data_IF_849036777489
#
_entry.id   IF_849036777489
#
_cell.length_a   1.000
_cell.length_b   1.000
_cell.length_c   1.000
_cell.angle_alpha   90.00
_cell.angle_beta   90.00
_cell.angle_gamma   90.00
#
_symmetry.space_group_name_H-M   'P 1'
#
loop_
_entity.id
_entity.type
_entity.pdbx_description
1 polymer ?
#
# COMPACT_ATOMS: atom_id res chain seq x y z
N UNK A 1 -1.41 42.40 13.89
CA UNK A 1 -1.21 42.72 12.30
C UNK A 1 -1.81 41.10 11.55
N UNK A 2 -3.06 42.05 10.71
CA UNK A 2 -3.62 40.75 9.93
C UNK A 2 -2.14 39.97 8.86
N UNK A 3 -2.02 38.82 8.81
CA UNK A 3 -1.51 38.53 7.91
C UNK A 3 -2.32 38.56 6.78
N UNK A 4 -1.94 39.01 5.57
CA UNK A 4 -2.98 38.76 4.34
C UNK A 4 -2.50 37.12 4.23
N UNK A 5 -4.16 36.63 4.01
CA UNK A 5 -4.00 35.22 3.57
C UNK A 5 -3.29 34.89 2.91
N UNK A 6 -2.49 33.49 2.60
CA UNK A 6 -1.83 33.13 1.20
C UNK A 6 -2.78 32.96 -0.12
N UNK A 7 -1.97 32.85 -1.18
CA UNK A 7 -2.96 32.38 -2.45
C UNK A 7 -3.86 31.24 -2.09
N UNK A 8 -3.10 29.98 -1.50
CA UNK A 8 -3.79 28.88 -1.46
C UNK A 8 -4.65 28.85 -0.55
N UNK A 9 -4.49 29.80 0.38
CA UNK A 9 -5.68 30.04 1.86
C UNK A 9 -7.10 31.24 0.90
N UNK A 10 -6.40 31.96 0.33
CA UNK A 10 -7.67 32.62 -0.87
C UNK A 10 -8.27 31.92 -1.43
N UNK A 11 -7.87 30.86 -2.29
CA UNK A 11 -8.15 29.97 -3.23
C UNK A 11 -9.05 28.91 -2.42
N UNK A 12 -8.54 28.70 -1.57
CA UNK A 12 -9.55 27.29 -0.48
C UNK A 12 -11.23 28.21 0.13
N UNK A 13 -10.85 29.54 0.14
CA UNK A 13 -11.57 30.25 1.19
C UNK A 13 -12.78 30.79 0.04
N UNK A 14 -12.00 30.59 -1.00
CA UNK A 14 -12.96 31.18 -2.33
C UNK A 14 -13.72 30.20 -3.00
N UNK A 15 -13.36 28.84 -2.94
CA UNK A 15 -14.31 27.36 -3.22
C UNK A 15 -15.04 27.29 -2.08
N UNK A 16 -14.55 27.51 -1.10
CA UNK A 16 -15.73 26.97 -0.14
C UNK A 16 -17.07 28.65 0.26
N UNK A 17 -16.89 29.45 -0.37
CA UNK A 17 -17.76 30.22 -0.48
C UNK A 17 -19.06 29.97 -1.53
N UNK A 18 -18.30 29.02 -2.71
CA UNK A 18 -19.20 28.94 -3.47
C UNK A 18 -18.87 28.41 -5.29
N UNK A 19 -17.44 29.47 -4.82
CA UNK A 19 -16.59 29.63 -5.95
C UNK A 19 -16.19 28.75 -6.62
N UNK A 20 -15.70 28.74 -8.05
CA UNK A 20 -15.29 27.91 -8.93
C UNK A 20 -13.87 26.94 -8.73
N UNK A 21 -14.21 25.63 -8.93
CA UNK A 21 -13.02 24.94 -8.02
C UNK A 21 -11.65 25.63 -9.04
N UNK A 22 -11.82 25.50 -10.12
CA UNK A 22 -10.70 25.84 -11.07
C UNK A 22 -9.49 26.69 -10.60
N UNK A 23 -9.68 27.49 -9.91
CA UNK A 23 -8.57 28.82 -9.08
C UNK A 23 -7.77 27.66 -8.26
N UNK A 24 -8.46 26.86 -7.52
CA UNK A 24 -7.68 25.84 -6.61
C UNK A 24 -6.98 24.77 -7.57
N UNK A 25 -7.17 24.82 -8.39
CA UNK A 25 -6.57 23.47 -9.56
C UNK A 25 -5.38 24.48 -9.51
N UNK A 26 -5.43 24.89 -10.34
CA UNK A 26 -4.15 26.05 -10.92
C UNK A 26 -3.27 26.08 -9.94
N UNK A 27 -3.69 26.45 -8.43
CA UNK A 27 -2.39 26.59 -7.45
C UNK A 27 -1.92 25.20 -7.41
N UNK A 28 -2.97 24.11 -7.19
CA UNK A 28 -2.70 22.88 -7.36
C UNK A 28 -1.59 22.19 -8.01
N UNK A 29 -1.57 22.65 -9.72
CA UNK A 29 -0.67 21.88 -10.61
C UNK A 29 0.50 22.78 -10.48
N UNK A 30 0.59 23.81 -9.68
CA UNK A 30 1.91 24.55 -10.10
C UNK A 30 2.51 24.54 -9.38
N UNK A 31 2.17 23.93 -8.21
CA UNK A 31 2.85 23.19 -7.01
C UNK A 31 3.22 21.72 -6.83
N UNK A 32 2.45 21.09 -7.76
CA UNK A 32 2.25 19.37 -7.71
C UNK A 32 4.15 18.48 -8.07
N UNK A 33 4.57 19.28 -8.42
CA UNK A 33 5.36 18.28 -9.60
C UNK A 33 5.06 17.45 -10.16
N UNK A 34 3.97 17.43 -10.95
CA UNK A 34 3.18 17.16 -12.42
C UNK A 34 3.57 17.63 -13.54
N UNK A 35 4.18 17.39 -14.74
CA UNK A 35 4.50 15.62 -14.68
C UNK A 35 5.39 15.23 -14.70
N UNK A 36 5.64 14.83 -13.39
CA UNK A 36 6.80 14.25 -12.98
C UNK A 36 6.76 12.43 -12.66
N UNK A 37 7.75 12.30 -12.03
CA UNK A 37 7.83 10.62 -11.33
C UNK A 37 7.15 10.31 -9.93
N UNK A 38 7.27 12.20 -9.36
CA UNK A 38 6.96 11.73 -7.74
C UNK A 38 6.04 13.30 -7.85
N UNK A 39 4.94 12.87 -6.77
CA UNK A 39 4.30 13.97 -6.46
C UNK A 39 4.72 14.40 -5.35
N UNK A 40 4.17 16.02 -5.12
CA UNK A 40 4.70 16.85 -3.96
C UNK A 40 3.94 16.25 -2.71
N UNK A 41 4.50 15.15 -2.16
CA UNK A 41 3.31 14.67 -0.95
C UNK A 41 3.60 15.66 0.58
N UNK A 42 4.34 16.64 0.45
CA UNK A 42 4.58 17.24 1.55
C UNK A 42 3.69 18.62 1.08
N UNK A 43 3.10 19.15 0.26
CA UNK A 43 2.70 20.71 0.01
C UNK A 43 0.75 19.91 -0.11
N UNK A 44 1.07 18.09 -1.11
CA UNK A 44 -0.51 17.87 -0.61
C UNK A 44 -1.18 17.75 0.65
N UNK A 45 0.00 17.35 1.66
CA UNK A 45 -0.26 16.99 2.86
C UNK A 45 -0.90 18.46 3.58
N UNK A 46 -0.20 19.28 3.43
CA UNK A 46 -0.41 21.03 3.67
C UNK A 46 -1.82 21.08 3.15
N UNK A 47 -2.09 20.90 2.15
CA UNK A 47 -3.38 21.62 1.37
C UNK A 47 -4.39 20.77 2.42
N UNK A 48 -4.31 18.94 2.47
CA UNK A 48 -5.09 18.19 3.55
C UNK A 48 -5.15 18.87 4.80
N UNK A 49 -4.26 19.19 5.34
CA UNK A 49 -4.61 20.13 7.11
C UNK A 49 -5.87 21.06 6.46
N UNK A 50 -5.17 21.75 5.63
CA UNK A 50 -5.93 22.95 5.65
C UNK A 50 -7.64 22.98 5.33
N UNK A 51 -7.37 22.15 4.75
CA UNK A 51 -9.25 20.94 4.15
C UNK A 51 -10.00 20.95 5.30
N UNK A 52 -9.12 19.82 5.68
CA UNK A 52 -9.62 19.26 7.04
C UNK A 52 -10.20 20.44 8.37
N UNK A 53 -9.20 21.22 8.72
CA UNK A 53 -9.89 22.19 9.21
C UNK A 53 -11.11 23.15 9.07
N UNK A 54 -11.21 23.08 7.60
CA UNK A 54 -12.44 23.68 7.44
C UNK A 54 -13.92 23.37 7.94
N UNK A 55 -13.53 21.75 8.19
CA UNK A 55 -14.87 20.79 9.15
C UNK A 55 -15.95 20.77 8.05
N UNK A 56 -17.35 20.62 8.16
CA UNK A 56 -18.50 20.20 7.14
C UNK A 56 -18.48 20.78 5.92
N UNK A 57 -17.76 22.28 5.74
CA UNK A 57 -17.58 22.97 4.22
C UNK A 57 -16.68 21.84 3.68
N UNK A 58 -15.88 21.46 3.87
CA UNK A 58 -14.81 20.83 3.38
C UNK A 58 -15.57 19.18 2.49
N UNK A 59 -16.56 19.01 2.80
CA UNK A 59 -17.24 17.83 2.18
C UNK A 59 -17.69 17.75 0.67
N UNK A 60 -17.97 18.92 0.34
CA UNK A 60 -18.14 19.16 -1.20
C UNK A 60 -16.70 19.47 -1.77
N UNK A 61 -16.25 19.91 -0.93
CA UNK A 61 -14.54 20.20 -1.60
C UNK A 61 -13.96 19.45 -1.96
N UNK A 62 -13.84 18.33 -0.56
CA UNK A 62 -13.13 16.77 -0.57
C UNK A 62 -13.68 15.69 -2.02
N UNK A 63 -15.08 15.95 -1.86
CA UNK A 63 -15.84 15.21 -3.18
C UNK A 63 -15.35 15.62 -4.59
N UNK A 64 -15.35 17.17 -4.73
CA UNK A 64 -15.02 17.82 -6.05
C UNK A 64 -13.45 17.24 -6.28
N UNK A 65 -12.51 17.13 -5.52
CA UNK A 65 -11.21 16.79 -5.86
C UNK A 65 -11.52 15.53 -5.58
N UNK A 66 -12.16 14.48 -5.60
CA UNK A 66 -12.03 13.19 -5.88
C UNK A 66 -12.40 13.00 -7.35
N UNK A 67 -13.49 13.81 -7.91
CA UNK A 67 -14.42 13.50 -8.95
C UNK A 67 -13.09 14.49 -10.01
N UNK A 68 -12.39 14.64 -9.54
CA UNK A 68 -11.16 15.98 -11.25
C UNK A 68 -10.25 14.57 -11.38
N UNK A 69 -10.56 14.92 -12.75
CA UNK A 69 -9.86 14.21 -13.57
C UNK A 69 -8.10 13.85 -13.35
N UNK A 70 -7.36 15.17 -12.67
CA UNK A 70 -6.38 15.03 -12.20
C UNK A 70 -5.54 13.87 -10.86
N UNK A 71 -4.02 13.70 -11.21
CA UNK A 71 -4.21 12.57 -10.15
C UNK A 71 -3.82 13.36 -9.06
N UNK A 72 -3.26 15.00 -9.13
CA UNK A 72 -2.88 15.16 -7.78
C UNK A 72 -4.18 16.01 -6.88
N UNK A 73 -5.13 16.55 -7.80
CA UNK A 73 -6.26 16.36 -6.66
C UNK A 73 -6.67 15.67 -5.91
N UNK A 74 -7.01 14.18 -6.77
CA UNK A 74 -6.88 13.01 -5.54
C UNK A 74 -6.03 12.76 -4.56
N UNK A 75 -4.76 12.75 -4.18
CA UNK A 75 -3.72 12.79 -4.05
C UNK A 75 -4.22 14.15 -2.60
N UNK A 76 -4.52 14.83 -2.83
CA UNK A 76 -4.93 16.06 -2.17
C UNK A 76 -6.29 15.73 -1.01
N UNK A 77 -6.94 14.91 -1.86
CA UNK A 77 -8.00 14.69 -0.83
C UNK A 77 -7.63 13.17 -0.24
N UNK A 78 -6.91 12.44 -0.55
CA UNK A 78 -6.88 11.39 0.19
C UNK A 78 -5.76 11.61 1.68
N UNK A 79 -5.09 12.93 1.58
CA UNK A 79 -4.52 13.61 2.77
C UNK A 79 -5.39 14.45 3.59
N UNK A 80 -6.83 14.92 2.75
CA UNK A 80 -7.86 15.52 3.66
C UNK A 80 -8.58 14.64 4.67
N UNK A 81 -8.67 13.26 4.11
CA UNK A 81 -9.96 12.32 4.41
C UNK A 81 -8.68 11.80 5.47
N UNK A 82 -7.46 11.53 5.22
CA UNK A 82 -6.74 11.30 6.69
C UNK A 82 -6.69 12.30 7.70
N UNK A 83 -6.64 13.85 7.12
CA UNK A 83 -6.48 14.71 8.41
C UNK A 83 -7.88 14.63 8.83
N UNK A 84 -9.00 14.80 8.41
CA UNK A 84 -10.32 14.80 8.69
C UNK A 84 -10.43 13.16 9.74
N UNK A 85 -10.32 12.17 9.71
CA UNK A 85 -10.13 11.21 10.12
C UNK A 85 -9.40 11.53 11.53
N UNK A 86 -8.09 12.34 11.46
CA UNK A 86 -7.31 12.41 12.72
C UNK A 86 -7.78 13.23 13.68
N UNK A 87 -9.11 14.06 13.19
CA UNK A 87 -9.46 15.49 13.59
C UNK A 87 -10.78 15.06 14.60
N UNK A 88 -10.83 13.74 13.68
CA UNK A 88 -12.36 13.42 14.64
C UNK A 88 -13.87 13.61 13.72
N UNK A 89 -13.14 14.32 12.50
CA UNK A 89 -14.58 14.58 11.53
C UNK A 89 -14.94 13.60 10.81
N UNK A 90 -16.07 13.26 10.98
CA UNK A 90 -16.73 11.87 10.66
C UNK A 90 -15.83 10.78 9.99
N UNK A 91 -14.73 10.58 11.47
CA UNK A 91 -14.05 10.16 11.11
C UNK A 91 -14.04 8.10 10.42
N UNK A 92 -15.40 7.72 11.07
CA UNK A 92 -15.43 6.79 9.92
C UNK A 92 -15.59 6.78 8.66
N UNK A 93 -16.09 7.81 8.18
CA UNK A 93 -16.72 7.72 7.09
C UNK A 93 -15.47 8.28 5.92
N UNK A 94 -14.74 8.89 6.26
CA UNK A 94 -13.11 9.46 5.87
C UNK A 94 -12.65 8.50 5.81
N UNK A 95 -12.29 7.59 6.57
CA UNK A 95 -11.57 6.28 6.67
C UNK A 95 -12.13 5.31 5.74
N UNK A 96 -13.58 5.23 5.49
CA UNK A 96 -14.49 3.95 4.48
C UNK A 96 -13.66 4.83 3.01
N UNK A 97 -13.81 5.86 3.27
CA UNK A 97 -13.30 6.51 1.07
C UNK A 97 -12.09 6.69 0.71
N UNK A 98 -11.26 6.53 1.99
CA UNK A 98 -9.77 6.59 1.86
C UNK A 98 -9.67 4.78 1.91
N UNK A 99 -10.67 4.17 2.24
CA UNK A 99 -10.38 2.69 1.97
C UNK A 99 -10.64 2.31 0.34
N UNK A 100 -12.14 2.77 0.06
CA UNK A 100 -12.18 2.76 -1.22
C UNK A 100 -11.21 3.66 -2.39
N UNK A 101 -10.56 3.91 -2.20
CA UNK A 101 -9.57 4.87 -2.93
C UNK A 101 -8.28 4.02 -2.79
N UNK A 102 -8.26 3.15 -2.24
CA UNK A 102 -6.70 2.41 -1.87
C UNK A 102 -7.01 0.86 -2.92
N UNK A 103 -8.22 0.79 -3.82
CA UNK A 103 -8.08 0.35 -4.86
C UNK A 103 -7.46 1.07 -6.07
N UNK A 104 -6.62 1.87 -5.78
CA UNK A 104 -6.32 3.54 -7.38
C UNK A 104 -5.57 2.39 -8.20
N UNK A 105 -5.82 2.39 -9.66
CA UNK A 105 -4.50 1.49 -10.13
C UNK A 105 -3.04 2.19 -10.53
N UNK A 106 -3.50 3.92 -10.34
CA UNK A 106 -2.53 5.02 -10.83
C UNK A 106 -1.78 4.95 -9.54
N UNK A 107 -0.83 4.94 -10.31
CA UNK A 107 0.58 4.66 -9.06
C UNK A 107 0.68 5.85 -8.41
N UNK A 108 0.94 7.19 -8.88
CA UNK A 108 0.88 8.35 -8.37
C UNK A 108 0.03 8.66 -6.97
N UNK A 109 -1.22 8.16 -7.65
CA UNK A 109 -2.11 8.67 -6.32
C UNK A 109 -2.07 7.14 -5.48
N UNK A 110 -1.79 6.03 -5.57
CA UNK A 110 -1.61 5.56 -4.73
C UNK A 110 -0.71 5.37 -3.69
N UNK A 111 0.48 6.61 -4.06
CA UNK A 111 1.75 6.94 -3.28
C UNK A 111 1.32 8.20 -2.76
N UNK A 112 0.25 8.87 -3.08
CA UNK A 112 -0.49 9.63 -2.22
C UNK A 112 -1.62 9.01 -1.00
N UNK A 113 -1.96 7.63 -1.33
CA UNK A 113 -3.05 7.15 -0.53
C UNK A 113 -1.98 6.68 0.60
N UNK A 114 -0.86 6.12 0.29
CA UNK A 114 0.00 5.46 0.78
C UNK A 114 0.67 6.62 2.54
N UNK A 115 0.71 7.62 1.99
CA UNK A 115 1.41 8.75 2.69
C UNK A 115 0.12 8.97 3.63
N UNK A 116 -0.87 9.37 3.07
CA UNK A 116 -1.99 9.80 4.09
C UNK A 116 -2.58 8.61 4.76
N UNK A 117 -2.51 7.23 4.67
CA UNK A 117 -2.26 6.49 5.53
C UNK A 117 -1.38 6.29 6.73
N UNK A 118 -0.54 6.44 5.69
CA UNK A 118 1.10 6.64 7.22
C UNK A 118 0.58 7.67 8.04
N UNK A 119 0.41 8.78 7.59
CA UNK A 119 0.10 9.84 9.26
C UNK A 119 -0.73 9.44 9.78
N UNK A 120 -1.95 8.71 9.60
CA UNK A 120 -2.59 8.05 10.65
C UNK A 120 -2.42 7.13 11.30
N UNK A 121 -1.44 6.19 10.81
CA UNK A 121 -0.78 5.18 11.29
C UNK A 121 0.69 5.67 12.59
N UNK A 122 0.77 6.76 12.08
CA UNK A 122 2.00 7.94 12.75
C UNK A 122 1.39 8.37 14.32
N UNK A 123 0.01 9.08 14.25
CA UNK A 123 -0.97 9.50 15.18
C UNK A 123 -1.57 8.59 15.89
N UNK A 124 -1.94 7.25 15.62
CA UNK A 124 -2.83 6.78 15.90
C UNK A 124 -2.17 5.19 16.21
N UNK A 125 -0.73 4.85 15.79
CA UNK A 125 -0.07 3.63 15.97
C UNK A 125 -1.34 2.58 15.64
N UNK A 126 -0.84 1.78 16.92
CA UNK A 126 -1.19 0.34 17.01
C UNK A 126 -3.12 -0.03 16.69
N UNK A 127 -3.66 0.76 17.09
CA UNK A 127 -5.19 1.19 17.18
C UNK A 127 -5.62 1.42 15.92
N UNK A 128 -5.13 2.13 14.90
CA UNK A 128 -5.44 2.33 13.45
C UNK A 128 -4.73 1.33 12.64
N UNK A 129 -4.14 0.42 13.18
CA UNK A 129 -3.49 -0.80 12.40
C UNK A 129 -4.53 -2.01 12.62
N UNK A 130 -4.85 -2.03 13.84
CA UNK A 130 -6.15 -3.06 14.15
C UNK A 130 -7.35 -2.73 13.62
N UNK A 131 -7.58 -1.33 13.08
CA UNK A 131 -8.76 -1.25 12.01
C UNK A 131 -8.57 -2.03 10.58
N UNK A 132 -6.89 -1.93 10.74
CA UNK A 132 -6.70 -1.70 8.96
C UNK A 132 -6.72 -3.09 8.88
N UNK A 133 -7.45 -4.24 9.30
CA UNK A 133 -7.71 -5.60 9.28
C UNK A 133 -8.78 -5.99 7.59
N UNK A 134 -9.66 -4.98 7.70
CA UNK A 134 -10.49 -4.73 6.34
C UNK A 134 -9.83 -4.06 5.42
N UNK A 135 -8.48 -4.28 5.60
CA UNK A 135 -8.06 -3.48 3.84
C UNK A 135 -7.00 -4.64 3.50
N UNK A 136 -6.84 -5.53 3.86
CA UNK A 136 -6.45 -6.99 3.52
C UNK A 136 -6.79 -7.76 2.89
N UNK A 137 -7.83 -7.42 2.21
CA UNK A 137 -8.77 -8.25 1.89
C UNK A 137 -9.12 -7.83 0.41
N UNK A 138 -8.56 -6.77 -0.67
CA UNK A 138 -8.40 -6.33 -1.93
C UNK A 138 -6.81 -6.40 -2.06
N UNK A 139 -6.02 -6.74 -3.51
CA UNK A 139 -4.88 -6.43 -3.29
C UNK A 139 -4.24 -5.12 -3.29
N UNK A 140 -4.68 -4.17 -3.87
CA UNK A 140 -4.47 -2.64 -3.70
C UNK A 140 -4.31 -2.81 -2.50
N UNK A 141 -5.28 -2.63 -1.53
CA UNK A 141 -5.53 -2.24 -0.02
C UNK A 141 -3.90 -3.00 0.88
N UNK A 142 -4.20 -4.16 0.38
CA UNK A 142 -3.12 -4.83 1.32
C UNK A 142 -1.73 -4.38 0.87
N UNK A 143 -1.54 -4.10 -0.09
CA UNK A 143 -0.44 -3.23 -0.77
C UNK A 143 0.03 -1.55 0.04
N UNK A 144 -1.22 -1.13 -0.16
CA UNK A 144 -0.90 0.01 0.76
C UNK A 144 -0.83 0.22 2.44
N UNK A 145 -1.54 -1.05 2.88
CA UNK A 145 -1.23 -1.28 3.97
C UNK A 145 0.66 -1.76 4.29
N UNK A 146 0.80 -2.21 4.02
CA UNK A 146 2.06 -2.55 3.73
C UNK A 146 3.43 -1.81 3.49
N UNK A 147 3.19 -0.98 2.47
CA UNK A 147 3.79 0.16 1.95
C UNK A 147 3.91 1.75 3.13
N UNK A 148 2.87 1.53 3.70
CA UNK A 148 2.33 2.57 4.80
C UNK A 148 3.17 2.36 6.10
N UNK A 149 3.03 0.80 6.06
CA UNK A 149 3.64 -0.05 7.80
C UNK A 149 5.21 0.07 7.15
N UNK A 150 5.94 -0.13 6.07
CA UNK A 150 7.15 0.14 5.56
C UNK A 150 8.25 1.07 5.82
N UNK A 151 7.58 1.81 6.97
CA UNK A 151 8.51 3.60 6.83
C UNK A 151 8.89 3.40 8.82
N UNK A 152 9.87 3.64 8.24
CA UNK A 152 10.89 3.54 9.75
C UNK A 152 10.08 4.59 11.09
N UNK A 153 9.28 5.73 10.75
CA UNK A 153 8.78 6.52 11.76
C UNK A 153 7.90 6.16 12.06
N UNK A 154 7.13 5.07 11.39
CA UNK A 154 5.54 4.39 11.50
C UNK A 154 6.16 3.29 12.95
N UNK A 155 7.11 2.47 12.33
CA UNK A 155 7.63 0.96 12.74
C UNK A 155 8.21 1.47 14.25
N UNK A 156 9.16 2.79 14.19
CA UNK A 156 9.31 3.02 15.67
C UNK A 156 8.68 3.60 16.75
N UNK A 157 7.10 3.92 16.63
CA UNK A 157 5.96 3.65 17.76
C UNK A 157 5.60 3.05 17.48
N UNK A 158 5.48 1.97 16.80
CA UNK A 158 4.99 0.51 17.30
C UNK A 158 5.41 -0.21 18.69
N UNK A 159 4.86 -0.74 19.59
CA UNK A 159 5.59 -1.73 20.75
C UNK A 159 5.81 -2.62 20.53
N UNK A 160 4.96 -3.85 19.55
CA UNK A 160 5.28 -4.88 19.52
C UNK A 160 5.18 -5.61 17.71
N UNK A 161 5.21 -6.74 17.48
CA UNK A 161 5.26 -6.91 16.03
C UNK A 161 3.97 -7.64 16.01
N UNK A 162 3.35 -7.47 16.53
CA UNK A 162 2.33 -8.33 16.75
C UNK A 162 1.10 -8.05 15.36
N UNK A 163 0.90 -6.98 15.61
CA UNK A 163 -0.31 -6.36 14.45
C UNK A 163 0.82 -6.12 13.51
N UNK A 164 1.91 -6.20 13.23
CA UNK A 164 2.63 -5.93 12.07
C UNK A 164 2.69 -7.43 11.33
N UNK A 165 2.83 -8.31 12.24
CA UNK A 165 2.78 -9.99 11.55
C UNK A 165 1.22 -10.20 11.35
N UNK A 166 0.87 -9.82 11.50
CA UNK A 166 -0.88 -10.04 11.36
C UNK A 166 -1.39 -9.36 9.86
N UNK A 167 -1.61 -8.22 9.93
CA UNK A 167 -1.48 -7.80 8.21
C UNK A 167 -0.57 -8.24 7.37
N UNK A 168 0.96 -8.70 7.52
CA UNK A 168 1.93 -8.81 6.78
C UNK A 168 1.38 -10.72 6.28
N UNK A 169 0.74 -11.48 7.42
CA UNK A 169 0.12 -12.83 7.35
C UNK A 169 -0.99 -12.93 5.99
N UNK A 170 -2.27 -11.65 6.54
CA UNK A 170 -3.45 -11.80 5.64
C UNK A 170 -3.11 -11.04 4.22
N UNK A 171 -1.88 -10.31 4.15
CA UNK A 171 -1.30 -9.78 2.42
C UNK A 171 -0.44 -11.35 1.81
N UNK A 172 0.53 -11.64 2.25
CA UNK A 172 0.59 -12.91 2.04
C UNK A 172 -0.17 -13.82 1.82
N UNK A 173 -1.16 -14.91 2.79
CA UNK A 173 -2.32 -15.48 2.37
C UNK A 173 -3.01 -15.09 1.07
N UNK A 174 -3.34 -13.59 1.16
CA UNK A 174 -4.55 -13.13 -0.10
C UNK A 174 -3.60 -13.36 -1.37
N UNK A 175 -2.52 -13.12 -1.49
CA UNK A 175 -1.17 -13.28 -2.40
C UNK A 175 -1.12 -14.82 -3.03
N UNK A 176 -0.97 -15.73 -1.90
CA UNK A 176 -0.54 -16.85 -1.94
C UNK A 176 -2.22 -17.64 -2.50
N UNK A 177 -3.18 -17.62 -1.87
CA UNK A 177 -4.17 -18.31 -2.76
C UNK A 177 -5.61 -17.46 -3.45
N UNK A 178 -5.06 -16.52 -4.59
CA UNK A 178 -4.73 -15.95 -5.71
C UNK A 178 -5.51 -16.73 -6.56
N UNK A 179 -6.79 -16.38 -7.22
CA UNK A 179 -7.41 -17.75 -8.41
C UNK A 179 -6.64 -17.16 -9.54
N UNK A 180 -6.51 -18.62 -10.26
CA UNK A 180 -6.08 -18.05 -11.79
C UNK A 180 -6.22 -16.96 -12.37
N UNK A 181 -7.02 -16.62 -12.34
CA UNK A 181 -8.18 -15.40 -13.01
C UNK A 181 -7.41 -14.00 -12.44
N UNK A 182 -6.72 -14.12 -11.37
CA UNK A 182 -6.31 -12.73 -10.67
C UNK A 182 -4.66 -12.90 -10.81
N UNK A 183 -4.31 -13.73 -11.48
CA UNK A 183 -2.90 -13.71 -12.26
C UNK A 183 -2.67 -12.17 -13.22
N UNK A 184 -3.72 -12.03 -13.96
CA UNK A 184 -3.37 -10.93 -14.67
C UNK A 184 -3.10 -9.78 -13.60
N UNK A 185 -4.33 -9.65 -13.07
CA UNK A 185 -4.70 -8.41 -12.34
C UNK A 185 -3.44 -7.56 -11.66
N UNK A 186 -3.51 -6.62 -12.04
CA UNK A 186 -2.66 -5.34 -11.38
C UNK A 186 -1.83 -4.84 -10.26
N UNK A 187 -3.86 -5.35 -9.30
CA UNK A 187 -3.25 -5.51 -7.84
C UNK A 187 -2.24 -6.36 -7.15
N UNK A 188 -2.75 -7.80 -8.06
CA UNK A 188 -1.92 -8.58 -7.26
C UNK A 188 -1.06 -8.48 -7.89
N UNK A 189 0.17 -8.20 -9.03
CA UNK A 189 1.34 -7.76 -9.13
C UNK A 189 1.98 -6.67 -8.18
N UNK A 190 1.28 -5.71 -8.21
CA UNK A 190 1.41 -4.46 -7.21
C UNK A 190 2.02 -5.10 -6.04
N UNK A 191 1.07 -6.05 -5.31
CA UNK A 191 1.02 -6.20 -4.15
C UNK A 191 2.82 -7.60 -3.62
N UNK A 192 2.66 -8.44 -4.67
CA UNK A 192 4.09 -9.32 -5.01
C UNK A 192 5.37 -8.56 -5.10
N UNK A 193 4.85 -7.27 -5.81
CA UNK A 193 6.38 -7.25 -6.22
C UNK A 193 6.60 -6.60 -5.06
N UNK A 194 5.94 -5.09 -4.35
CA UNK A 194 6.24 -4.46 -3.19
C UNK A 194 6.80 -5.11 -2.02
N UNK A 195 5.70 -6.18 -1.85
CA UNK A 195 5.92 -7.11 -0.77
C UNK A 195 7.89 -7.44 0.12
N UNK A 196 8.12 -8.18 -1.11
CA UNK A 196 9.52 -7.94 -0.55
C UNK A 196 10.35 -7.11 -0.10
N UNK A 197 10.26 -5.47 -0.57
CA UNK A 197 10.82 -4.96 0.36
C UNK A 197 10.22 -4.40 1.67
N UNK A 198 8.96 -4.25 1.39
CA UNK A 198 8.33 -4.07 2.70
C UNK A 198 8.92 -4.86 3.86
N UNK A 199 9.15 -6.35 3.38
CA UNK A 199 9.38 -7.14 4.74
C UNK A 199 10.78 -7.14 4.32
N UNK A 200 11.41 -6.70 4.19
CA UNK A 200 13.32 -6.27 4.49
C UNK A 200 13.20 -4.53 5.40
N UNK A 201 12.22 -4.37 5.19
CA UNK A 201 12.06 -2.66 6.43
C UNK A 201 11.20 -3.14 7.69
N UNK A 202 10.12 -4.05 7.65
CA UNK A 202 9.44 -4.40 8.73
C UNK A 202 10.53 -5.15 9.87
N UNK A 203 11.36 -6.27 9.04
CA UNK A 203 12.26 -6.84 9.78
C UNK A 203 13.39 -6.43 10.16
N UNK A 204 14.22 -5.15 10.06
CA UNK A 204 14.46 -3.82 10.55
C UNK A 204 14.16 -3.77 12.13
N UNK A 205 13.23 -3.56 12.14
CA UNK A 205 12.79 -3.36 13.38
C UNK A 205 12.34 -4.14 14.23
N UNK A 206 12.00 -5.36 13.36
CA UNK A 206 10.91 -6.51 14.05
C UNK A 206 11.69 -7.73 13.58
N UNK A 207 12.72 -8.36 14.06
CA UNK A 207 13.34 -9.89 13.53
C UNK A 207 12.80 -10.88 13.87
N UNK A 208 11.12 -10.86 14.34
CA UNK A 208 10.42 -12.02 14.35
C UNK A 208 10.14 -12.02 12.39
N UNK A 209 9.99 -11.36 12.24
CA UNK A 209 9.55 -11.28 10.75
C UNK A 209 10.44 -12.26 9.99
N UNK A 210 12.09 -12.39 10.12
CA UNK A 210 12.84 -13.29 9.60
C UNK A 210 12.22 -14.78 9.91
N UNK A 211 12.23 -14.90 11.09
CA UNK A 211 11.07 -16.11 11.80
C UNK A 211 9.51 -16.57 10.76
N UNK A 212 9.34 -15.36 10.55
CA UNK A 212 7.65 -15.33 9.92
C UNK A 212 8.03 -15.72 8.49
N UNK A 213 9.34 -15.13 8.14
CA UNK A 213 9.41 -15.29 6.17
C UNK A 213 10.06 -17.31 6.16
N UNK A 214 10.59 -17.35 7.53
CA UNK A 214 11.68 -19.02 7.02
C UNK A 214 9.97 -19.73 6.90
N UNK A 215 9.02 -19.95 8.21
CA UNK A 215 7.72 -20.69 8.28
C UNK A 215 7.28 -20.41 6.62
N UNK A 216 7.48 -19.20 5.33
CA UNK A 216 6.99 -19.37 4.60
C UNK A 216 7.65 -19.86 3.59
N UNK A 217 9.02 -20.71 3.85
CA UNK A 217 9.95 -21.28 2.55
C UNK A 217 9.08 -22.91 2.34
N UNK A 218 8.39 -23.39 2.96
CA UNK A 218 7.72 -24.42 2.52
C UNK A 218 6.27 -24.25 1.32
N UNK A 219 6.36 -22.74 0.92
CA UNK A 219 5.52 -22.57 -0.02
C UNK A 219 5.49 -23.39 -1.12
N UNK A 220 4.52 -23.81 -1.90
CA UNK A 220 4.60 -24.38 -3.29
C UNK A 220 4.17 -23.90 -4.85
N UNK A 221 3.28 -22.57 -4.71
CA UNK A 221 3.07 -22.08 -5.83
C UNK A 221 4.48 -21.38 -6.10
N UNK A 222 4.48 -21.47 -7.19
CA UNK A 222 5.70 -21.18 -7.82
C UNK A 222 5.87 -19.37 -7.66
N UNK A 223 4.76 -18.40 -7.78
CA UNK A 223 4.84 -17.26 -7.79
C UNK A 223 5.12 -16.91 -6.56
N UNK A 224 4.41 -17.01 -5.41
CA UNK A 224 4.66 -17.35 -4.01
C UNK A 224 6.45 -17.70 -3.09
N UNK A 225 6.74 -18.38 -3.97
CA UNK A 225 8.37 -18.82 -4.22
C UNK A 225 9.23 -17.93 -3.98
N UNK A 226 8.83 -17.17 -5.37
CA UNK A 226 9.35 -16.30 -6.16
C UNK A 226 9.19 -15.21 -5.19
N UNK A 227 8.12 -14.64 -4.47
CA UNK A 227 8.23 -13.35 -4.07
C UNK A 227 9.00 -13.93 -2.50
N UNK A 228 8.88 -14.96 -1.73
CA UNK A 228 9.96 -15.46 -0.79
C UNK A 228 11.85 -15.38 -0.69
N UNK A 229 11.71 -15.48 -2.59
CA UNK A 229 13.26 -15.75 -2.34
C UNK A 229 13.66 -14.43 -2.28
N UNK A 230 12.84 -13.36 -3.35
CA UNK A 230 13.24 -12.00 -3.89
C UNK A 230 12.92 -11.44 -1.92
N UNK A 231 12.03 -11.45 -1.12
CA UNK A 231 11.99 -11.34 0.43
C UNK A 231 13.70 -11.43 0.61
N UNK A 232 14.16 -12.80 0.75
CA UNK A 232 15.10 -13.42 1.50
C UNK A 232 16.29 -12.41 0.73
N UNK A 233 16.24 -12.60 -0.24
CA UNK A 233 17.30 -11.27 -1.25
C UNK A 233 17.33 -10.05 -0.87
N UNK A 234 16.19 -9.22 -0.16
CA UNK A 234 15.73 -7.98 -0.02
C UNK A 234 16.07 -8.10 1.36
N UNK A 235 16.10 -8.87 2.49
CA UNK A 235 17.11 -9.12 4.04
C UNK A 235 18.28 -8.75 3.90
N UNK A 236 18.67 -9.73 3.34
CA UNK A 236 20.26 -9.74 2.73
C UNK A 236 21.09 -8.52 2.81
N UNK A 237 20.21 -7.68 1.76
CA UNK A 237 20.72 -6.08 1.36
C UNK A 237 20.38 -5.53 2.30
N UNK A 238 19.39 -6.15 3.37
CA UNK A 238 19.19 -4.93 4.27
C UNK A 238 20.05 -4.91 5.46
N UNK A 239 21.19 -5.57 5.41
CA UNK A 239 22.11 -6.35 6.63
C UNK A 239 21.76 -7.39 7.59
N UNK A 240 20.82 -8.34 6.87
CA UNK A 240 20.67 -9.72 7.55
C UNK A 240 21.86 -10.39 7.42
N UNK A 241 22.73 -11.26 8.29
CA UNK A 241 23.65 -12.00 8.03
C UNK A 241 23.96 -12.89 7.06
N UNK A 242 24.87 -13.05 5.87
CA UNK A 242 24.96 -14.02 5.27
C UNK A 242 24.32 -15.43 5.35
N UNK A 243 25.39 -15.98 6.66
CA UNK A 243 25.13 -17.31 6.56
C UNK A 243 23.51 -17.37 7.36
N UNK A 244 22.92 -16.71 7.59
CA UNK A 244 21.36 -16.71 7.82
C UNK A 244 20.62 -16.61 7.38
N UNK A 245 20.80 -15.74 5.57
CA UNK A 245 20.23 -15.82 4.65
C UNK A 245 20.54 -16.96 3.94
N UNK A 246 21.42 -17.25 3.22
CA UNK A 246 21.98 -18.29 3.03
C UNK A 246 20.93 -19.69 3.62
N UNK A 247 20.97 -19.82 5.05
CA UNK A 247 20.44 -20.99 5.42
C UNK A 247 18.94 -20.96 4.87
N UNK A 248 18.05 -19.73 5.35
CA UNK A 248 17.31 -19.46 4.87
C UNK A 248 16.91 -20.13 3.37
N UNK A 249 17.36 -19.61 2.37
CA UNK A 249 17.52 -19.82 1.06
C UNK A 249 17.51 -21.17 0.79
N UNK A 250 18.14 -22.09 1.01
CA UNK A 250 18.83 -23.15 1.83
C UNK A 250 17.35 -24.22 1.28
N UNK A 251 16.80 -23.52 2.62
CA UNK A 251 15.08 -24.32 3.46
C UNK A 251 14.58 -23.96 1.79
N UNK A 252 14.27 -23.07 1.22
CA UNK A 252 13.45 -22.76 0.18
C UNK A 252 14.06 -23.94 -0.78
N UNK A 253 15.04 -23.66 -1.61
CA UNK A 253 15.39 -24.86 -2.23
C UNK A 253 15.01 -26.31 -1.68
N UNK A 254 15.45 -26.94 -0.64
CA UNK A 254 14.87 -28.18 0.00
C UNK A 254 13.61 -28.31 -0.36
N UNK A 255 12.50 -27.69 -0.40
CA UNK A 255 11.29 -27.45 -0.40
C UNK A 255 10.69 -27.74 -1.90
N UNK A 256 11.64 -27.43 -2.56
CA UNK A 256 11.11 -27.15 -3.74
C UNK A 256 10.81 -28.94 -4.87
N UNK A 257 9.48 -28.83 -4.73
CA UNK A 257 8.88 -30.13 -5.59
C UNK A 257 10.16 -30.92 -6.65
N UNK A 258 10.19 -31.90 -6.79
CA UNK A 258 11.49 -32.78 -7.79
C UNK A 258 11.06 -32.59 -8.56
N UNK A 259 12.13 -32.39 -10.00
CA UNK A 259 11.69 -32.13 -11.23
C UNK A 259 10.94 -32.98 -11.68
N UNK A 260 9.77 -32.78 -13.06
CA UNK A 260 9.13 -33.59 -12.63
C UNK A 260 10.00 -34.76 -14.20
N UNK A 261 10.24 -35.77 -13.35
CA UNK A 261 10.54 -37.48 -15.08
C UNK A 261 10.12 -37.24 -15.96
N UNK A 262 10.62 -36.92 -17.35
CA UNK A 262 10.09 -37.05 -18.45
C UNK A 262 10.26 -38.39 -19.10
N UNK A 263 10.91 -38.81 -18.19
CA UNK A 263 11.48 -40.72 -18.79
C UNK A 263 10.37 -41.51 -17.84
N UNK A 264 9.63 -41.02 -16.90
CA UNK A 264 8.86 -41.93 -15.95
C UNK A 264 7.31 -42.17 -16.37
N UNK A 265 7.41 -42.80 -17.24
CA UNK A 265 6.02 -43.15 -18.00
C UNK A 265 4.98 -43.54 -17.20
N UNK A 266 4.05 -42.53 -16.25
CA UNK A 266 3.08 -42.67 -15.48
C UNK A 266 1.84 -43.33 -16.68
N UNK A 267 2.15 -44.88 -16.00
CA UNK A 267 0.63 -45.64 -16.55
C UNK A 267 -0.78 -45.04 -16.16
N UNK A 268 -1.32 -45.26 -16.77
CA UNK A 268 -2.78 -44.49 -16.71
C UNK A 268 -3.65 -43.33 -17.70
N UNK A 269 -2.50 -42.31 -17.81
CA UNK A 269 -2.89 -41.48 -18.63
C UNK A 269 -3.51 -41.03 -19.30
N UNK A 270 -5.01 -41.66 -20.13
CA UNK A 270 -5.16 -41.60 -21.21
C UNK A 270 -4.44 -40.33 -21.54
N UNK A 271 -4.18 -41.31 -23.29
CA UNK A 271 -3.52 -40.40 -24.55
C UNK A 271 -4.80 -39.70 -25.27
N UNK A 272 -4.84 -38.17 -24.96
CA UNK A 272 -5.84 -37.57 -25.37
C UNK A 272 -5.27 -36.37 -26.62
N UNK A 273 -4.52 -37.85 -27.61
CA UNK A 273 -4.10 -37.13 -28.70
C UNK A 273 -5.35 -38.50 -30.20
N UNK A 274 -6.49 -38.05 -30.61
CA UNK A 274 -6.99 -38.12 -31.55
C UNK A 274 -7.08 -36.54 -32.04
N UNK A 275 -6.23 -36.30 -33.50
CA UNK A 275 -6.17 -36.81 -34.38
C UNK A 275 -7.25 -35.91 -35.50
N UNK A 276 -6.99 -34.74 -35.85
CA UNK A 276 -7.83 -33.70 -36.66
C UNK A 276 -7.29 -34.27 -38.27
N UNK A 277 -7.96 -34.73 -38.67
CA UNK A 277 -7.73 -35.07 -40.20
C UNK A 277 -9.04 -33.58 -40.70
#
# INVERSE_FOLDING_TARGET
MTEQPSKLDAALDGVLAGGPLRGLLDVLDRHSNLPGTRPNLDFARTVGILIAARRGKADALVRALLASPGEYPVIVAAHALAQRALAGFDARAAMTTLHDLADEPRHLVRMGIVSALREVLLVRGEEALRELVTWTDGYFHAHVVLAALADREVLDRLRGPEEVLARLEEAFVLADVSPRAAERSQGLRTLREGMPAEVAVLAARFPEVVAWLEGKTSAKRPETREVVSQAIAALRRGGLKNAEAARIAGLLEASKKPPRDAARIVQGTRKRSKGRR
#
